data_IF_232610388847
#
_entry.id   IF_232610388847
#
_cell.length_a   1.000
_cell.length_b   1.000
_cell.length_c   1.000
_cell.angle_alpha   90.00
_cell.angle_beta   90.00
_cell.angle_gamma   90.00
#
_symmetry.space_group_name_H-M   'P 1'
#
loop_
_entity.id
_entity.type
_entity.pdbx_description
1 polymer ?
#
# COMPACT_ATOMS: atom_id res chain seq x y z
N UNK A 1 4.24 4.06 -3.26
CA UNK A 1 5.39 3.59 -2.13
C UNK A 1 6.58 4.57 -2.83
N UNK A 2 7.63 4.98 -1.42
CA UNK A 2 9.16 5.11 -2.52
C UNK A 2 9.69 3.82 -2.98
N UNK A 3 10.83 4.14 -3.73
CA UNK A 3 11.62 2.85 -4.02
C UNK A 3 12.40 2.47 -2.55
N UNK A 4 12.73 2.87 -2.03
CA UNK A 4 13.33 2.50 -0.62
C UNK A 4 12.47 1.80 0.08
N UNK A 5 10.78 2.09 0.27
CA UNK A 5 10.42 1.39 1.07
C UNK A 5 9.73 -0.31 0.34
N UNK A 6 9.94 0.10 -1.20
CA UNK A 6 9.17 -0.82 -1.91
C UNK A 6 10.48 -2.18 -2.32
N UNK A 7 11.74 -1.34 -2.38
CA UNK A 7 13.31 -2.83 -1.73
C UNK A 7 13.51 -2.92 -1.01
N UNK A 8 12.70 -2.44 0.24
CA UNK A 8 13.37 -2.99 1.61
C UNK A 8 11.97 -4.49 2.04
N UNK A 9 11.02 -4.14 1.04
CA UNK A 9 9.56 -5.26 1.14
C UNK A 9 9.87 -5.84 -0.28
N UNK A 10 10.79 -5.81 -0.79
CA UNK A 10 10.63 -6.78 -2.11
C UNK A 10 9.96 -6.65 -2.64
N UNK A 11 9.29 -5.46 -3.35
CA UNK A 11 7.91 -5.54 -4.16
C UNK A 11 8.48 -4.34 -5.09
N UNK A 12 8.17 -4.76 -6.61
CA UNK A 12 8.47 -4.47 -7.34
C UNK A 12 7.20 -3.19 -8.27
N UNK A 13 7.25 -1.86 -8.77
CA UNK A 13 5.71 -1.29 -9.27
C UNK A 13 5.14 -2.08 -10.15
N UNK A 14 4.17 -2.26 -9.95
CA UNK A 14 3.08 -3.06 -11.17
C UNK A 14 3.15 -4.63 -10.42
N UNK A 15 3.48 -4.86 -9.26
CA UNK A 15 3.34 -6.39 -8.18
C UNK A 15 1.86 -6.27 -7.97
N UNK A 16 1.00 -7.05 -7.40
CA UNK A 16 0.06 -7.30 -6.91
C UNK A 16 0.40 -7.21 -5.31
N UNK A 17 -0.06 -6.57 -4.61
CA UNK A 17 -0.01 -6.63 -3.35
C UNK A 17 -1.29 -6.85 -1.80
N UNK A 18 -1.09 -7.68 -1.08
CA UNK A 18 -1.73 -7.35 -0.07
C UNK A 18 -1.73 -6.14 0.91
N UNK A 19 -2.73 -5.15 1.06
CA UNK A 19 -3.01 -4.15 1.75
C UNK A 19 -3.98 -4.60 2.77
N UNK A 20 -3.38 -4.66 4.07
CA UNK A 20 -3.83 -4.82 5.91
C UNK A 20 -4.48 -3.69 6.64
N UNK A 21 -5.29 -3.20 6.75
CA UNK A 21 -5.80 -2.74 8.11
C UNK A 21 -6.76 -2.82 8.82
N UNK A 22 -8.09 -2.64 8.98
CA UNK A 22 -9.00 -3.25 9.35
C UNK A 22 -9.71 -4.63 9.21
N UNK A 23 -9.96 -4.32 7.87
CA UNK A 23 -9.88 -5.52 6.74
C UNK A 23 -8.47 -5.39 5.79
N UNK A 24 -8.64 -6.44 4.74
CA UNK A 24 -7.91 -6.65 3.21
C UNK A 24 -8.21 -6.42 2.25
N UNK A 25 -7.12 -5.51 1.28
CA UNK A 25 -7.68 -5.82 0.10
C UNK A 25 -6.14 -6.11 -0.99
N UNK A 26 -6.49 -6.47 -2.08
CA UNK A 26 -5.05 -6.19 -2.93
C UNK A 26 -5.40 -5.66 -4.48
N UNK A 27 -3.86 -4.89 -4.40
CA UNK A 27 -3.89 -3.67 -5.02
C UNK A 27 -2.47 -4.11 -6.02
N UNK A 28 -2.32 -2.73 -7.10
CA UNK A 28 -0.99 -2.88 -7.73
C UNK A 28 -0.45 -1.97 -7.33
N UNK A 29 0.98 -2.20 -6.73
CA UNK A 29 1.90 -1.36 -6.37
C UNK A 29 2.40 -0.52 -6.90
N UNK A 30 2.71 0.66 -6.66
CA UNK A 30 3.47 1.96 -7.47
C UNK A 30 4.31 2.46 -6.79
N UNK A 31 5.37 2.61 -7.50
CA UNK A 31 6.51 2.40 -7.23
C UNK A 31 6.51 4.52 -7.08
N UNK A 32 6.66 5.55 -5.98
CA UNK A 32 6.40 6.90 -6.20
C UNK A 32 7.36 7.72 -4.68
N UNK A 33 8.27 8.44 -5.87
CA UNK A 33 9.51 8.80 -4.72
C UNK A 33 9.01 10.10 -3.78
N UNK A 34 7.84 10.64 -4.28
CA UNK A 34 7.08 12.14 -3.33
C UNK A 34 6.74 11.52 -2.75
N UNK A 35 6.44 10.10 -2.03
CA UNK A 35 6.03 9.13 -1.02
C UNK A 35 7.00 9.04 0.12
N UNK A 36 6.61 9.41 1.14
CA UNK A 36 7.81 9.72 2.27
C UNK A 36 8.56 7.77 3.07
N UNK A 37 9.42 8.12 3.08
CA UNK A 37 9.94 6.36 3.32
C UNK A 37 8.97 5.54 4.54
N UNK A 38 9.13 4.73 4.19
CA UNK A 38 8.12 3.18 5.10
C UNK A 38 6.70 3.96 4.97
N UNK A 39 6.03 4.96 4.08
CA UNK A 39 5.11 5.36 4.02
C UNK A 39 4.01 4.73 2.95
N UNK A 40 2.87 4.53 2.25
CA UNK A 40 1.91 3.80 1.45
C UNK A 40 1.38 5.14 1.53
N UNK A 41 0.43 5.52 0.18
CA UNK A 41 -0.54 6.20 -0.34
C UNK A 41 -1.67 5.51 -1.12
N UNK A 42 -2.67 5.39 -0.37
CA UNK A 42 -4.12 4.89 -1.03
C UNK A 42 -5.06 5.69 -1.02
N UNK A 43 -5.95 5.48 -2.23
CA UNK A 43 -7.14 6.21 -2.43
C UNK A 43 -8.21 5.94 -1.50
N UNK A 44 -8.40 6.64 -0.31
CA UNK A 44 -10.00 6.12 0.64
C UNK A 44 -10.92 6.64 -0.23
N UNK A 45 -11.68 6.37 0.14
CA UNK A 45 -13.55 6.13 0.15
C UNK A 45 -14.02 6.04 -1.05
N UNK A 46 -13.16 4.53 -1.62
CA UNK A 46 -13.15 3.91 -2.89
C UNK A 46 -13.93 2.23 -2.68
N UNK A 47 -14.97 1.82 -3.39
CA UNK A 47 -14.95 0.00 -3.06
C UNK A 47 -14.15 -0.77 -2.82
N UNK A 48 -13.20 -0.42 -3.22
CA UNK A 48 -11.90 -1.15 -3.52
C UNK A 48 -10.82 -1.37 -2.36
N UNK A 49 -11.06 -0.10 -1.71
CA UNK A 49 -10.78 0.35 -0.77
C UNK A 49 -11.10 0.08 0.67
N UNK A 50 -12.47 0.24 0.69
CA UNK A 50 -13.31 0.47 1.78
C UNK A 50 -13.11 -0.55 2.74
N UNK A 51 -12.52 -1.70 2.83
CA UNK A 51 -12.46 -2.80 3.65
C UNK A 51 -10.98 -2.39 4.19
N UNK A 52 -10.35 -0.94 4.22
CA UNK A 52 -9.34 -0.73 4.77
C UNK A 52 -9.49 -0.18 6.46
N UNK A 53 -10.59 0.51 6.52
CA UNK A 53 -10.71 1.27 7.60
C UNK A 53 -10.76 2.94 7.07
N UNK A 54 -10.16 3.27 8.35
CA UNK A 54 -9.74 5.00 8.76
C UNK A 54 -8.79 5.59 7.86
N UNK A 55 -9.05 6.35 7.14
CA UNK A 55 -8.41 7.10 6.16
C UNK A 55 -6.82 7.37 6.15
N UNK A 56 -6.44 7.51 7.57
CA UNK A 56 -5.08 7.27 8.21
C UNK A 56 -4.64 6.31 9.26
N UNK A 57 -3.97 5.67 9.25
CA UNK A 57 -3.29 4.56 10.29
C UNK A 57 -2.58 3.74 9.54
N UNK A 58 -1.74 2.90 10.29
CA UNK A 58 -0.89 1.40 10.09
C UNK A 58 -1.50 1.08 9.36
N UNK A 59 -0.84 0.49 8.43
CA UNK A 59 -0.99 -0.61 7.31
C UNK A 59 0.12 -1.76 7.08
N UNK A 60 -0.19 -2.86 7.04
CA UNK A 60 0.83 -3.75 6.65
C UNK A 60 0.48 -3.98 5.29
N UNK A 61 1.85 -4.10 4.61
CA UNK A 61 1.82 -4.40 3.43
C UNK A 61 2.78 -5.40 2.86
N UNK A 62 1.95 -6.52 1.78
CA UNK A 62 2.92 -8.24 1.39
C UNK A 62 2.64 -8.07 0.27
N UNK A 63 3.53 -8.57 -0.50
CA UNK A 63 3.68 -9.07 -2.12
C UNK A 63 3.04 -10.60 -2.04
N UNK A 64 1.70 -10.52 -3.00
CA UNK A 64 1.04 -11.70 -3.13
C UNK A 64 1.63 -12.87 -3.93
#
# INVERSE_FOLDING_TARGET
MSAATAASLGIQSGDRVRVSGSGRVELTAVVDDSVANACVRVAAAHVSTVGLGPMFGELSVERV
#
